data_IF_283044531975
#
_entry.id   IF_283044531975
#
_cell.length_a   1.000
_cell.length_b   1.000
_cell.length_c   1.000
_cell.angle_alpha   90.00
_cell.angle_beta   90.00
_cell.angle_gamma   90.00
#
_symmetry.space_group_name_H-M   'P 1'
#
loop_
_entity.id
_entity.type
_entity.pdbx_description
1 polymer ?
#
# COMPACT_ATOMS: atom_id res chain seq x y z
N UNK A 1 -25.72 1.90 -24.70
CA UNK A 1 -24.61 1.03 -24.17
C UNK A 1 -23.49 0.96 -24.29
N UNK A 2 -22.68 2.63 -25.19
CA UNK A 2 -21.90 3.24 -25.62
C UNK A 2 -21.30 4.07 -24.30
N UNK A 3 -21.72 3.94 -23.12
CA UNK A 3 -21.22 5.06 -22.21
C UNK A 3 -20.28 4.45 -21.18
N UNK A 4 -20.13 3.56 -21.18
CA UNK A 4 -19.30 2.27 -20.02
C UNK A 4 -17.61 2.49 -20.49
N UNK A 5 -17.26 2.53 -21.19
CA UNK A 5 -15.80 2.54 -21.67
C UNK A 5 -14.85 3.66 -21.43
N UNK A 6 -15.58 5.01 -21.66
CA UNK A 6 -15.21 5.99 -21.02
C UNK A 6 -15.10 6.36 -19.43
N UNK A 7 -15.96 5.42 -18.38
CA UNK A 7 -16.21 6.00 -17.42
C UNK A 7 -15.42 5.32 -16.67
N UNK A 8 -14.76 4.03 -17.09
CA UNK A 8 -13.56 3.44 -15.99
C UNK A 8 -12.26 3.79 -16.41
N UNK A 9 -11.58 3.70 -17.60
CA UNK A 9 -10.63 5.22 -17.57
C UNK A 9 -10.75 6.58 -16.77
N UNK A 10 -11.77 7.01 -16.99
CA UNK A 10 -12.23 8.35 -16.18
C UNK A 10 -12.01 8.07 -14.41
N UNK A 11 -12.31 6.80 -14.02
CA UNK A 11 -12.46 6.56 -12.39
C UNK A 11 -10.71 5.67 -12.18
N UNK A 12 -9.94 5.37 -12.94
CA UNK A 12 -8.53 5.05 -12.83
C UNK A 12 -7.79 6.14 -12.77
N UNK A 13 -8.32 6.90 -13.40
CA UNK A 13 -7.51 8.47 -13.77
C UNK A 13 -7.61 9.37 -12.45
N UNK A 14 -9.05 9.10 -11.69
CA UNK A 14 -9.00 9.43 -10.52
C UNK A 14 -8.29 9.48 -9.57
N UNK A 15 -7.82 8.53 -9.50
CA UNK A 15 -6.76 8.28 -8.13
C UNK A 15 -5.27 8.83 -8.94
N UNK A 16 -5.01 9.23 -10.09
CA UNK A 16 -3.86 9.71 -10.71
C UNK A 16 -4.00 10.93 -10.45
N UNK A 17 -3.71 11.81 -9.17
CA UNK A 17 -3.33 13.25 -9.01
C UNK A 17 -1.58 13.11 -9.50
N UNK A 18 -1.21 12.68 -10.16
CA UNK A 18 0.20 12.82 -11.19
C UNK A 18 0.41 12.14 -12.47
N UNK A 19 -0.22 13.13 -13.41
CA UNK A 19 0.09 12.19 -14.74
C UNK A 19 1.16 11.72 -15.15
N UNK A 20 1.84 10.92 -14.80
CA UNK A 20 2.51 10.10 -15.29
C UNK A 20 2.84 8.52 -14.96
N UNK A 21 2.22 7.61 -13.87
CA UNK A 21 2.64 6.29 -13.58
C UNK A 21 1.08 5.54 -14.07
N UNK A 22 1.87 4.78 -14.75
CA UNK A 22 0.75 3.45 -15.38
C UNK A 22 0.47 2.61 -13.81
N UNK A 23 1.41 2.43 -13.23
CA UNK A 23 1.15 1.53 -11.73
C UNK A 23 0.67 2.35 -10.55
N UNK A 24 -0.80 2.18 -10.48
CA UNK A 24 -1.12 3.09 -9.15
C UNK A 24 -1.00 1.89 -7.83
N UNK A 25 -0.88 0.49 -8.30
CA UNK A 25 -1.17 -0.02 -6.94
C UNK A 25 -0.99 0.05 -5.57
N UNK A 26 0.94 0.37 -5.77
CA UNK A 26 1.46 0.53 -4.66
C UNK A 26 0.75 2.49 -3.66
N UNK A 27 -0.38 3.19 -4.60
CA UNK A 27 -0.67 4.37 -3.79
C UNK A 27 -2.10 3.40 -2.58
N UNK A 28 -2.89 2.58 -3.38
CA UNK A 28 -4.16 1.77 -2.26
C UNK A 28 -3.50 1.18 -1.04
N UNK A 29 -2.25 1.08 -0.86
CA UNK A 29 -1.80 0.61 0.47
C UNK A 29 -2.14 -1.16 0.68
N UNK A 30 -1.99 -2.20 1.76
CA UNK A 30 -2.20 -3.74 1.45
C UNK A 30 -2.89 -3.69 2.54
N UNK A 31 -2.70 -3.67 4.03
CA UNK A 31 -3.47 -4.37 4.54
C UNK A 31 -4.64 -3.32 5.47
N UNK A 32 -5.51 -4.03 5.98
CA UNK A 32 -6.40 -3.47 6.58
C UNK A 32 -6.40 -2.92 7.84
N UNK A 33 -5.31 -3.43 8.61
CA UNK A 33 -5.03 -2.72 9.69
C UNK A 33 -4.02 -1.60 9.14
N UNK A 34 -3.27 -1.45 8.75
CA UNK A 34 -2.61 0.02 8.13
C UNK A 34 -3.52 0.88 7.58
N UNK A 35 -4.33 0.26 6.69
CA UNK A 35 -5.46 1.12 6.11
C UNK A 35 -6.16 2.05 7.05
N UNK A 36 -6.63 1.49 8.12
CA UNK A 36 -7.78 1.65 9.66
C UNK A 36 -6.38 2.89 10.26
N UNK A 37 -5.17 2.87 10.45
CA UNK A 37 -4.44 3.72 10.99
C UNK A 37 -4.11 5.28 9.59
N UNK A 38 -5.01 5.15 8.54
CA UNK A 38 -5.13 5.94 7.77
C UNK A 38 -3.39 5.78 7.00
N UNK A 39 -2.72 4.43 7.11
CA UNK A 39 -1.55 4.00 6.66
C UNK A 39 -0.47 4.95 7.28
N UNK A 40 -0.20 5.26 8.35
CA UNK A 40 0.35 5.78 9.10
C UNK A 40 1.28 4.42 9.57
N UNK A 41 2.02 3.81 8.69
CA UNK A 41 2.07 2.28 9.23
C UNK A 41 4.07 1.83 9.41
N UNK A 42 4.49 3.02 8.58
CA UNK A 42 6.13 3.06 8.51
C UNK A 42 6.88 3.07 9.37
N UNK A 43 6.54 3.15 11.25
CA UNK A 43 7.28 3.01 11.78
C UNK A 43 6.78 1.84 12.82
N UNK A 44 5.29 1.14 12.12
CA UNK A 44 4.41 0.68 13.25
C UNK A 44 4.95 -1.10 12.78
N UNK A 45 4.87 -1.33 11.16
CA UNK A 45 4.86 -2.52 10.71
C UNK A 45 5.44 -3.57 11.58
N UNK A 46 4.38 -4.33 11.98
CA UNK A 46 4.94 -5.42 12.96
C UNK A 46 4.34 -7.00 12.79
N UNK A 47 3.84 -6.81 11.72
CA UNK A 47 3.10 -7.61 10.99
C UNK A 47 3.39 -8.11 9.61
N UNK A 48 2.83 -9.16 8.84
CA UNK A 48 2.86 -9.24 7.04
C UNK A 48 2.81 -8.52 6.37
N UNK A 49 1.75 -7.40 6.65
CA UNK A 49 2.52 -6.09 5.69
C UNK A 49 3.47 -5.53 5.95
N UNK A 50 3.91 -5.65 7.17
CA UNK A 50 5.43 -4.78 6.66
C UNK A 50 6.03 -5.19 5.12
N UNK A 51 5.81 -5.95 4.54
CA UNK A 51 6.29 -6.34 2.97
C UNK A 51 6.38 -5.05 2.10
N UNK A 52 5.30 -4.59 2.08
CA UNK A 52 4.51 -3.38 1.71
C UNK A 52 4.87 -1.92 2.29
N UNK A 53 4.91 -1.91 3.31
CA UNK A 53 5.01 -0.56 4.24
C UNK A 53 6.27 -0.40 4.91
N UNK A 54 7.06 -0.96 5.39
CA UNK A 54 8.23 -1.20 5.94
C UNK A 54 9.34 -2.32 5.70
N UNK A 55 10.07 -2.60 4.69
CA UNK A 55 10.44 -3.98 4.99
C UNK A 55 11.36 -4.14 6.21
N UNK A 56 11.95 -3.22 6.52
CA UNK A 56 12.64 -3.22 8.38
C UNK A 56 11.89 -3.71 9.31
N UNK A 57 10.84 -4.09 9.11
CA UNK A 57 9.77 -4.34 9.80
C UNK A 57 9.72 -5.73 10.41
N UNK A 58 9.66 -6.16 9.62
CA UNK A 58 10.06 -7.81 9.19
C UNK A 58 11.12 -8.87 10.35
N UNK A 59 11.91 -7.55 10.35
CA UNK A 59 13.02 -8.04 12.04
C UNK A 59 12.61 -8.32 13.26
N UNK A 60 10.86 -7.43 13.30
CA UNK A 60 10.42 -7.41 14.67
C UNK A 60 9.36 -8.82 14.54
N UNK A 61 9.02 -9.50 13.56
CA UNK A 61 7.98 -10.38 13.58
C UNK A 61 8.93 -11.64 14.29
N UNK A 62 8.37 -12.28 15.09
CA UNK A 62 8.78 -13.53 15.97
C UNK A 62 8.22 -14.81 15.46
N UNK A 63 6.81 -15.18 14.86
CA UNK A 63 6.12 -15.75 14.42
C UNK A 63 6.29 -15.74 12.87
N UNK A 64 5.76 -17.14 12.25
CA UNK A 64 5.44 -16.98 10.54
C UNK A 64 3.99 -16.61 10.69
N UNK A 65 3.55 -15.85 9.46
CA UNK A 65 2.29 -15.45 9.19
C UNK A 65 2.19 -16.01 7.98
N UNK A 66 1.03 -16.04 7.83
CA UNK A 66 0.28 -15.62 6.04
C UNK A 66 -0.88 -15.22 6.69
N UNK A 67 -1.14 -13.94 5.69
CA UNK A 67 -2.12 -12.32 5.77
C UNK A 67 -2.74 -12.76 4.02
N UNK A 68 -4.12 -12.75 3.93
CA UNK A 68 -4.67 -12.28 3.40
C UNK A 68 -5.82 -10.93 2.70
N UNK A 69 -5.64 -10.38 2.48
CA UNK A 69 -6.75 -9.07 2.04
C UNK A 69 -7.35 -8.94 0.80
N UNK A 70 -8.35 -8.25 0.97
CA UNK A 70 -9.68 -7.72 -0.10
C UNK A 70 -9.87 -6.90 0.10
N UNK A 71 -10.11 -5.85 -1.38
CA UNK A 71 -10.55 -4.31 -0.77
C UNK A 71 -11.23 -4.41 -2.23
N UNK A 72 -12.60 -3.97 -1.81
CA UNK A 72 -13.73 -3.64 -2.09
C UNK A 72 -13.78 -2.32 -3.10
N UNK A 73 -13.20 -1.58 -4.25
CA UNK A 73 -13.00 -0.32 -4.14
C UNK A 73 -14.54 0.60 -4.75
N UNK A 74 -15.31 1.21 -4.18
CA UNK A 74 -16.45 1.47 -5.26
C UNK A 74 -17.74 0.88 -4.67
N UNK A 75 -17.89 0.16 -3.17
CA UNK A 75 -18.94 -0.60 -2.96
C UNK A 75 -20.39 -0.35 -3.78
N UNK A 76 -20.83 -1.33 -4.46
CA UNK A 76 -22.44 -0.78 -5.08
C UNK A 76 -22.12 0.56 -6.06
N UNK A 77 -20.82 0.90 -6.44
CA UNK A 77 -20.67 2.26 -7.61
C UNK A 77 -20.43 1.99 -8.66
N UNK A 78 -20.20 0.85 -9.32
CA UNK A 78 -20.07 0.85 -10.94
C UNK A 78 -20.61 -0.74 -11.60
N UNK A 79 -21.73 -0.56 -12.38
CA UNK A 79 -22.30 -1.69 -12.64
C UNK A 79 -21.67 -2.21 -13.73
N UNK A 80 -21.16 -3.34 -13.16
CA UNK A 80 -20.26 -4.21 -14.41
C UNK A 80 -19.03 -4.34 -14.28
N UNK A 81 -18.43 -3.65 -13.51
CA UNK A 81 -16.63 -4.13 -13.23
C UNK A 81 -16.88 -4.17 -11.65
N UNK A 82 -16.05 -4.98 -11.28
CA UNK A 82 -16.04 -5.87 -9.80
C UNK A 82 -14.15 -5.21 -9.88
N UNK A 83 -13.36 -3.96 -9.69
CA UNK A 83 -12.64 -3.15 -9.06
C UNK A 83 -12.22 -3.44 -7.73
N UNK A 84 -11.07 -4.31 -7.61
CA UNK A 84 -11.00 -4.78 -6.27
C UNK A 84 -9.36 -4.95 -6.19
N UNK A 85 -8.85 -5.03 -5.35
CA UNK A 85 -7.16 -5.46 -4.59
C UNK A 85 -6.97 -6.76 -4.19
N UNK A 86 -6.41 -7.79 -4.16
CA UNK A 86 -6.15 -8.87 -3.42
C UNK A 86 -4.49 -8.63 -3.22
N UNK A 87 -4.39 -8.98 -1.70
CA UNK A 87 -2.86 -8.96 -1.38
C UNK A 87 -2.73 -10.45 -0.69
N UNK A 88 -1.61 -11.12 -1.02
CA UNK A 88 -1.49 -12.32 0.09
C UNK A 88 -0.04 -11.92 0.66
N UNK A 89 0.41 -12.23 1.32
CA UNK A 89 1.46 -11.76 2.38
C UNK A 89 1.93 -13.05 3.01
N UNK A 90 3.26 -13.67 2.80
CA UNK A 90 4.33 -14.80 3.74
C UNK A 90 5.36 -14.12 4.18
N UNK A 91 5.11 -13.87 6.20
CA UNK A 91 6.61 -13.63 6.23
C UNK A 91 6.91 -15.00 7.60
N UNK A 92 8.55 -15.06 7.28
CA UNK A 92 8.81 -15.73 8.15
C UNK A 92 10.41 -15.36 8.80
N UNK A 93 10.61 -15.46 10.18
CA UNK A 93 11.47 -15.31 10.83
C UNK A 93 12.65 -16.10 10.28
N UNK A 94 13.98 -15.79 9.89
CA UNK A 94 15.12 -16.90 9.83
C UNK A 94 16.23 -16.71 11.04
N UNK A 95 15.99 -17.62 12.11
CA UNK A 95 16.84 -17.24 13.45
C UNK A 95 16.33 -16.07 14.29
N UNK A 96 17.65 -15.53 14.61
CA UNK A 96 17.13 -14.16 15.54
C UNK A 96 17.53 -12.73 15.01
N UNK A 97 17.97 -13.16 13.56
CA UNK A 97 18.68 -11.65 12.88
C UNK A 97 17.77 -11.49 11.68
N UNK A 98 17.28 -12.42 11.00
CA UNK A 98 16.97 -11.94 10.12
C UNK A 98 15.89 -12.20 9.69
N UNK A 99 14.67 -11.73 8.80
CA UNK A 99 13.02 -11.97 8.60
C UNK A 99 13.43 -11.82 6.84
N UNK A 100 11.79 -12.94 6.34
CA UNK A 100 11.79 -12.97 4.78
C UNK A 100 10.15 -12.76 4.71
N UNK A 101 10.06 -11.73 3.79
CA UNK A 101 8.77 -11.74 3.60
C UNK A 101 8.69 -12.45 1.86
N UNK A 102 7.59 -12.72 1.79
CA UNK A 102 6.58 -13.06 0.53
C UNK A 102 5.72 -12.26 0.57
N UNK A 103 6.02 -11.51 -0.87
CA UNK A 103 3.71 -10.26 -0.93
C UNK A 103 3.39 -10.44 -2.69
N UNK A 104 2.50 -10.77 -2.72
CA UNK A 104 2.08 -10.32 -4.17
C UNK A 104 0.62 -9.79 -3.68
N UNK A 105 0.24 -8.52 -4.77
CA UNK A 105 -1.03 -7.45 -5.01
C UNK A 105 -0.89 -7.69 -6.06
N UNK A 106 -2.18 -7.55 -6.16
CA UNK A 106 -3.23 -7.29 -7.78
C UNK A 106 -4.33 -6.40 -7.19
N UNK A 107 -4.54 -4.90 -8.24
CA UNK A 107 -5.58 -4.53 -8.16
C UNK A 107 -5.95 -4.36 -9.85
N UNK A 108 -6.99 -4.59 -10.20
CA UNK A 108 -7.53 -4.51 -10.92
C UNK A 108 -9.50 -4.77 -11.65
N UNK A 109 -9.70 -4.68 -12.79
CA UNK A 109 -10.84 -4.84 -13.37
C UNK A 109 -10.93 -6.60 -14.27
N UNK A 110 -12.07 -6.64 -15.49
CA UNK A 110 -11.91 -7.74 -15.93
C UNK A 110 -10.72 -7.08 -17.12
N UNK A 111 -10.99 -5.71 -17.55
CA UNK A 111 -9.74 -4.99 -18.89
C UNK A 111 -8.44 -5.16 -18.59
N UNK A 112 -8.18 -4.57 -17.25
CA UNK A 112 -6.80 -3.79 -16.92
C UNK A 112 -6.45 -5.01 -15.14
N UNK A 113 -5.57 -4.78 -15.63
CA UNK A 113 -4.84 -5.01 -13.96
C UNK A 113 -3.39 -4.52 -13.66
N UNK A 114 -2.91 -4.39 -12.62
CA UNK A 114 -1.78 -3.96 -12.33
C UNK A 114 -0.97 -5.00 -11.31
N UNK A 115 -0.07 -5.70 -11.24
CA UNK A 115 0.11 -6.50 -10.14
C UNK A 115 1.61 -6.03 -9.55
N UNK A 116 1.68 -6.58 -8.44
CA UNK A 116 3.15 -6.40 -8.00
C UNK A 116 3.61 -7.71 -6.85
N UNK A 117 4.72 -7.83 -7.21
CA UNK A 117 5.51 -9.86 -6.26
C UNK A 117 7.00 -9.00 -5.54
N UNK A 118 6.90 -9.44 -4.72
CA UNK A 118 7.65 -9.40 -3.57
C UNK A 118 8.57 -9.37 -2.97
N UNK A 119 9.84 -9.59 -3.16
CA UNK A 119 10.59 -10.59 -1.90
C UNK A 119 11.65 -9.39 -1.21
N UNK A 120 11.25 -9.40 0.26
CA UNK A 120 11.63 -8.63 0.80
C UNK A 120 12.64 -9.22 2.27
N UNK A 121 14.03 -8.89 2.72
CA UNK A 121 14.81 -9.54 3.95
C UNK A 121 14.88 -8.61 4.46
N UNK A 122 14.86 -8.54 5.86
CA UNK A 122 15.12 -8.08 7.22
C UNK A 122 16.64 -8.09 7.61
N UNK A 123 17.24 -7.68 8.36
CA UNK A 123 18.78 -7.66 9.28
C UNK A 123 18.96 -6.98 10.53
N UNK A 124 18.36 -7.48 11.98
CA UNK A 124 18.31 -7.22 13.08
C UNK A 124 19.56 -6.80 13.50
N UNK A 125 20.24 -5.69 13.12
CA UNK A 125 21.58 -5.05 13.24
C UNK A 125 21.90 -4.67 14.66
N UNK A 126 21.18 -4.32 15.09
CA UNK A 126 21.28 -3.98 16.80
C UNK A 126 20.08 -4.33 17.58
N UNK A 127 19.68 -4.56 19.08
CA UNK A 127 18.65 -4.70 19.49
C UNK A 127 17.58 -3.60 19.50
N UNK A 128 17.75 -2.54 19.05
CA UNK A 128 17.14 -0.65 18.40
C UNK A 128 17.03 -1.22 16.80
N UNK A 129 18.05 -1.67 16.22
CA UNK A 129 17.81 -1.06 14.86
C UNK A 129 17.65 -2.31 13.78
N UNK A 130 16.51 -2.48 12.83
CA UNK A 130 16.67 -3.42 11.95
C UNK A 130 16.83 -2.08 10.45
N UNK A 131 17.05 -3.04 9.84
CA UNK A 131 17.41 -2.88 8.19
C UNK A 131 16.55 -3.55 7.31
N UNK A 132 15.79 -3.10 6.56
CA UNK A 132 14.92 -3.92 5.19
C UNK A 132 15.64 -3.56 4.16
N UNK A 133 15.61 -4.66 3.21
CA UNK A 133 15.79 -4.39 1.41
C UNK A 133 14.40 -5.07 0.71
N UNK A 134 13.63 -4.67 -0.12
CA UNK A 134 12.75 -5.57 -0.92
C UNK A 134 13.04 -5.10 -2.37
N UNK A 135 13.62 -6.68 -3.30
CA UNK A 135 13.17 -6.20 -4.37
C UNK A 135 11.40 -6.62 -4.92
N UNK A 136 11.10 -5.75 -5.49
CA UNK A 136 9.73 -6.00 -6.25
C UNK A 136 9.74 -5.81 -7.58
N UNK A 137 9.37 -6.84 -8.26
CA UNK A 137 8.03 -6.92 -9.76
C UNK A 137 6.77 -6.10 -9.87
N UNK A 138 6.63 -4.81 -10.24
CA UNK A 138 6.02 -4.57 -10.56
C UNK A 138 5.98 -4.31 -12.49
N UNK A 139 4.43 -4.83 -12.55
CA UNK A 139 3.81 -5.06 -13.64
C UNK A 139 1.96 -5.20 -14.11
N UNK A 140 1.80 -4.54 -15.08
CA UNK A 140 0.58 -4.24 -15.56
C UNK A 140 0.19 -5.11 -17.14
N UNK A 141 -0.89 -5.49 -17.08
CA UNK A 141 -1.74 -6.07 -18.40
C UNK A 141 -2.76 -5.41 -19.28
N UNK A 142 -3.19 -5.48 -20.06
CA UNK A 142 -4.43 -4.91 -20.61
C UNK A 142 -4.90 -6.28 -21.41
N UNK A 143 -6.31 -6.22 -21.21
CA UNK A 143 -6.64 -7.44 -21.86
C UNK A 143 -7.29 -6.79 -23.43
N UNK A 144 -8.13 -7.55 -24.26
CA UNK A 144 -8.35 -7.26 -25.75
C UNK A 144 -9.04 -5.71 -25.92
N UNK A 145 -8.96 -4.88 -25.91
CA UNK A 145 -10.37 -3.94 -25.76
C UNK A 145 -10.53 -3.78 -27.64
N UNK A 146 -12.08 -3.81 -27.26
CA UNK A 146 -12.52 -3.77 -28.99
C UNK A 146 -12.39 -2.35 -30.08
N UNK A 147 -12.38 -2.67 -31.07
CA UNK A 147 -11.99 -1.76 -31.78
C UNK A 147 -12.90 -0.48 -31.59
N UNK A 148 -12.54 1.15 -31.19
CA UNK A 148 -13.61 1.94 -31.52
C UNK A 148 -13.74 2.50 -33.01
N UNK A 149 -14.82 2.54 -33.73
CA UNK A 149 -15.21 2.95 -35.61
C UNK A 149 -13.89 2.67 -35.99
N UNK A 150 -13.25 1.41 -35.85
CA UNK A 150 -12.55 0.70 -36.72
C UNK A 150 -10.74 1.20 -36.11
N UNK A 151 -10.72 1.96 -35.14
CA UNK A 151 -9.63 1.92 -34.71
C UNK A 151 -9.14 1.33 -33.43
N UNK A 152 -8.10 0.50 -33.67
CA UNK A 152 -7.59 -0.47 -32.39
C UNK A 152 -7.06 0.41 -31.44
N UNK A 153 -7.32 0.04 -30.36
CA UNK A 153 -6.84 1.22 -28.95
C UNK A 153 -4.92 0.35 -28.87
N UNK A 154 -4.27 1.50 -29.01
CA UNK A 154 -2.53 1.26 -28.25
C UNK A 154 -2.31 0.46 -27.54
N UNK A 155 -3.42 0.71 -25.93
CA UNK A 155 -3.17 -0.26 -25.06
C UNK A 155 -3.55 -2.10 -24.98
N UNK A 156 -4.58 -1.78 -26.55
CA UNK A 156 -4.72 -3.71 -26.47
C UNK A 156 -4.34 -4.61 -26.38
N UNK A 157 -4.20 -5.55 -25.99
CA UNK A 157 -3.59 -6.55 -25.44
C UNK A 157 -1.55 -6.53 -24.78
N UNK A 158 -1.35 -5.37 -24.59
CA UNK A 158 -0.17 -4.65 -23.86
C UNK A 158 0.11 -5.54 -22.58
N UNK A 159 1.01 -5.49 -22.49
CA UNK A 159 2.07 -5.59 -21.09
C UNK A 159 3.25 -5.40 -20.99
N UNK A 160 3.51 -4.52 -19.60
CA UNK A 160 4.73 -3.82 -19.05
C UNK A 160 5.61 -4.54 -17.75
N UNK A 161 6.25 -4.22 -17.54
CA UNK A 161 6.96 -4.43 -16.21
C UNK A 161 8.38 -3.94 -15.89
N UNK A 162 8.36 -3.87 -14.85
CA UNK A 162 10.05 -3.63 -14.07
C UNK A 162 10.51 -3.97 -12.55
N UNK A 163 11.76 -4.22 -12.49
CA UNK A 163 11.76 -4.13 -11.31
C UNK A 163 12.48 -3.19 -10.11
N UNK A 164 11.55 -2.86 -8.94
CA UNK A 164 11.88 -1.71 -8.17
C UNK A 164 12.84 -2.26 -6.84
N UNK A 165 13.22 -1.18 -6.38
CA UNK A 165 13.83 -1.50 -5.08
C UNK A 165 13.38 -0.62 -3.94
N UNK A 166 13.39 -0.50 -2.55
CA UNK A 166 12.77 -0.03 -1.37
C UNK A 166 14.13 -0.38 -0.31
N UNK A 167 14.31 0.69 0.21
CA UNK A 167 15.01 0.71 1.83
C UNK A 167 13.89 0.91 2.80
N UNK A 168 14.06 0.08 3.73
CA UNK A 168 13.64 0.23 5.06
C UNK A 168 14.34 0.21 6.76
N UNK A 169 14.34 1.22 7.35
CA UNK A 169 14.87 1.21 8.43
C UNK A 169 14.03 1.47 9.32
N UNK A 170 13.71 1.02 10.83
CA UNK A 170 12.95 1.13 11.98
C UNK A 170 14.08 1.15 13.21
N UNK A 171 13.73 2.27 13.83
CA UNK A 171 14.91 2.31 15.00
C UNK A 171 13.95 2.50 16.13
N UNK A 172 14.27 1.48 17.27
CA UNK A 172 13.86 2.01 18.74
C UNK A 172 14.81 2.73 19.30
N UNK A 173 14.25 3.63 19.68
CA UNK A 173 14.76 5.39 20.27
C UNK A 173 14.72 5.19 21.58
N UNK A 174 16.05 5.54 22.10
CA UNK A 174 16.12 5.48 24.09
C UNK A 174 14.82 6.16 25.08
N UNK A 175 13.59 6.75 23.75
CA UNK A 175 12.67 6.97 24.35
C UNK A 175 11.59 5.95 24.90
N UNK A 176 11.07 5.61 26.05
CA UNK A 176 10.64 4.26 26.42
C UNK A 176 9.19 4.29 25.57
N UNK A 177 8.85 3.58 24.67
CA UNK A 177 7.19 3.86 23.74
C UNK A 177 7.60 4.04 22.67
N UNK A 178 8.98 5.25 22.40
CA UNK A 178 9.03 5.89 20.83
C UNK A 178 9.31 4.75 19.86
N UNK A 179 9.31 4.70 18.94
CA UNK A 179 10.04 3.90 17.73
C UNK A 179 9.92 5.07 16.38
N UNK A 180 11.08 5.10 15.55
CA UNK A 180 11.17 5.58 14.34
C UNK A 180 11.04 4.52 12.90
N UNK A 181 10.31 4.88 12.20
CA UNK A 181 10.60 4.12 10.78
C UNK A 181 10.92 5.24 9.12
N UNK A 182 11.58 4.82 8.72
CA UNK A 182 11.89 5.53 7.49
C UNK A 182 12.10 4.54 6.49
N UNK A 183 11.20 4.88 4.99
CA UNK A 183 11.31 3.80 3.88
C UNK A 183 11.39 4.99 2.46
N UNK A 184 12.44 4.45 2.21
CA UNK A 184 12.44 4.91 0.99
C UNK A 184 11.79 3.84 -0.54
N UNK A 185 11.22 4.11 -1.33
CA UNK A 185 10.20 3.34 -1.83
C UNK A 185 11.34 4.10 -3.82
N UNK A 186 11.27 2.49 -4.35
CA UNK A 186 11.46 2.93 -5.85
C UNK A 186 13.03 3.59 -5.42
N UNK A 187 13.82 3.39 -5.01
CA UNK A 187 15.37 3.74 -5.18
C UNK A 187 15.93 3.85 -6.50
N UNK A 188 15.70 3.29 -7.52
CA UNK A 188 16.09 2.85 -8.82
C UNK A 188 15.04 3.52 -9.85
N UNK A 189 13.99 3.90 -9.78
CA UNK A 189 13.32 4.77 -10.33
C UNK A 189 12.62 3.76 -11.58
N UNK A 190 12.13 2.59 -11.32
CA UNK A 190 12.24 1.68 -12.13
C UNK A 190 10.78 2.50 -13.30
N UNK A 191 11.01 2.03 -14.65
CA UNK A 191 10.26 2.87 -15.75
C UNK A 191 9.36 1.11 -15.95
N UNK A 192 8.12 1.44 -15.43
CA UNK A 192 7.11 0.28 -15.95
C UNK A 192 6.78 -0.19 -17.18
N UNK A 193 6.35 1.07 -18.26
CA UNK A 193 5.93 1.54 -19.19
C UNK A 193 7.11 1.01 -20.31
N UNK A 194 8.12 0.91 -19.74
CA UNK A 194 9.46 0.79 -20.94
C UNK A 194 8.94 -0.26 -21.62
N UNK A 195 9.00 -0.11 -23.04
CA UNK A 195 8.90 -0.91 -24.44
C UNK A 195 7.48 -0.83 -24.37
N UNK A 196 6.54 -0.92 -24.02
CA UNK A 196 5.35 -1.10 -24.34
C UNK A 196 4.12 0.00 -25.02
N UNK A 197 4.51 1.13 -25.06
CA UNK A 197 3.77 2.18 -26.36
C UNK A 197 5.15 3.16 -26.87
N UNK A 198 4.68 3.13 -28.43
CA UNK A 198 5.81 3.86 -28.92
C UNK A 198 5.94 5.15 -28.75
N UNK A 199 7.37 6.38 -27.98
CA UNK A 199 7.37 7.39 -27.50
C UNK A 199 7.45 7.31 -25.92
N UNK A 200 7.29 5.81 -25.32
CA UNK A 200 6.99 6.03 -23.51
C UNK A 200 8.09 6.97 -23.31
N UNK A 201 8.93 7.43 -23.58
CA UNK A 201 9.97 8.23 -22.51
C UNK A 201 10.07 7.86 -20.97
N UNK A 202 9.53 8.44 -19.97
CA UNK A 202 9.43 8.50 -18.91
C UNK A 202 8.40 8.28 -18.44
N UNK A 203 7.54 8.47 -19.05
CA UNK A 203 5.85 7.91 -18.84
C UNK A 203 5.42 6.91 -17.76
N UNK A 204 6.01 5.91 -17.66
CA UNK A 204 5.93 4.95 -16.82
C UNK A 204 6.95 5.02 -15.73
N UNK A 205 7.88 5.69 -15.30
CA UNK A 205 8.53 5.78 -14.30
C UNK A 205 8.12 6.27 -13.06
N UNK A 206 8.24 5.02 -11.84
CA UNK A 206 8.12 5.81 -10.82
C UNK A 206 8.95 6.35 -9.99
N UNK A 207 8.39 7.49 -9.56
CA UNK A 207 9.08 8.61 -8.68
C UNK A 207 9.60 7.62 -7.34
N UNK A 208 11.07 8.14 -7.00
CA UNK A 208 11.25 8.31 -5.44
C UNK A 208 10.67 8.77 -4.36
N UNK A 209 9.65 7.60 -3.23
CA UNK A 209 9.17 8.20 -2.21
C UNK A 209 10.18 8.48 -1.16
N UNK A 210 9.30 8.93 -0.42
CA UNK A 210 10.05 9.22 1.57
C UNK A 210 9.37 8.51 2.26
N UNK A 211 9.10 8.22 2.94
CA UNK A 211 7.82 7.90 4.09
C UNK A 211 8.74 7.91 5.79
N UNK A 212 8.77 8.80 6.18
CA UNK A 212 8.95 9.30 7.67
C UNK A 212 7.96 8.85 8.91
N UNK A 213 8.48 8.19 9.58
CA UNK A 213 7.34 7.99 11.15
C UNK A 213 8.14 8.11 12.13
N UNK A 214 6.65 7.99 12.75
CA UNK A 214 6.42 7.84 14.25
C UNK A 214 5.79 7.15 15.07
N UNK A 215 6.11 6.14 15.50
CA UNK A 215 5.02 5.57 16.83
C UNK A 215 5.24 5.43 17.91
N UNK A 216 4.13 5.49 18.65
CA UNK A 216 4.78 5.97 20.18
C UNK A 216 3.32 4.64 20.94
N UNK A 217 4.26 4.06 21.77
CA UNK A 217 3.16 3.17 22.63
C UNK A 217 2.67 4.13 23.95
N UNK A 218 1.33 4.20 23.91
CA UNK A 218 1.03 5.40 24.97
C UNK A 218 0.82 4.75 26.41
N UNK A 219 0.41 3.36 26.39
CA UNK A 219 -0.19 2.39 27.55
C UNK A 219 0.08 1.20 26.55
N UNK A 220 0.44 -0.19 27.25
CA UNK A 220 -0.17 -1.59 26.96
C UNK A 220 -1.20 -1.80 25.80
N UNK A 221 -1.82 -1.01 25.57
CA UNK A 221 -3.01 -1.18 25.19
C UNK A 221 -3.19 -0.24 23.88
N UNK A 222 -2.98 0.71 23.95
CA UNK A 222 -3.04 1.85 22.77
C UNK A 222 -1.60 2.30 22.25
N UNK A 223 -1.48 2.59 21.38
CA UNK A 223 -0.63 3.43 20.08
C UNK A 223 -0.90 4.29 19.37
N UNK A 224 -0.56 5.42 19.56
CA UNK A 224 -0.31 6.67 18.28
C UNK A 224 0.39 6.60 17.59
N UNK A 225 0.70 7.19 15.84
CA UNK A 225 1.21 6.83 14.78
C UNK A 225 1.40 8.23 14.05
N UNK A 226 2.07 9.09 13.55
CA UNK A 226 2.42 10.21 12.68
C UNK A 226 3.65 9.63 11.56
N UNK A 227 2.92 9.88 10.46
CA UNK A 227 4.06 9.34 9.41
C UNK A 227 4.17 11.04 8.44
N UNK A 228 4.73 10.91 8.18
CA UNK A 228 5.11 12.35 6.74
C UNK A 228 6.00 11.60 5.58
N UNK A 229 5.04 11.45 4.70
CA UNK A 229 5.53 11.62 2.90
C UNK A 229 5.89 12.12 1.90
N UNK A 230 7.35 12.32 1.39
CA UNK A 230 7.23 13.12 0.40
C UNK A 230 7.49 11.91 -0.96
N UNK A 231 6.04 12.14 -1.50
CA UNK A 231 6.08 11.94 -3.14
C UNK A 231 7.20 12.26 -3.94
N UNK A 232 7.75 11.72 -4.83
CA UNK A 232 8.65 12.29 -6.12
C UNK A 232 9.45 13.28 -5.52
N UNK A 233 10.77 12.73 -5.07
CA UNK A 233 11.67 13.18 -4.56
C UNK A 233 12.53 13.64 -5.53
N UNK A 234 12.24 13.62 -6.68
CA UNK A 234 13.30 13.94 -8.02
C UNK A 234 12.22 14.70 -9.08
N UNK A 235 10.87 14.72 -8.67
CA UNK A 235 10.12 15.76 -9.17
C UNK A 235 10.67 16.94 -9.55
N UNK A 236 9.74 18.75 -10.11
CA UNK A 236 9.50 19.56 -9.85
C UNK A 236 8.72 20.35 -8.97
N UNK A 237 7.28 19.18 -8.53
CA UNK A 237 6.57 19.15 -7.26
C UNK A 237 6.31 18.27 -6.86
N UNK A 238 6.72 18.22 -5.54
CA UNK A 238 7.03 16.44 -4.63
C UNK A 238 5.40 16.91 -3.86
N UNK A 239 4.17 15.84 -4.17
CA UNK A 239 3.23 15.75 -3.44
C UNK A 239 3.74 15.31 -1.84
N UNK A 240 2.86 16.12 -1.01
CA UNK A 240 2.83 16.03 0.58
C UNK A 240 2.48 15.48 1.19
N UNK A 241 2.14 14.44 2.19
CA UNK A 241 1.23 14.39 3.22
C UNK A 241 1.88 14.09 4.96
N UNK A 242 1.02 14.51 5.19
CA UNK A 242 1.21 13.64 6.63
C UNK A 242 -0.47 12.69 7.03
N UNK A 243 -0.04 11.59 7.48
CA UNK A 243 -1.19 10.61 8.08
C UNK A 243 -1.08 10.26 9.62
N UNK A 244 -2.02 10.31 10.00
CA UNK A 244 -2.21 9.93 11.23
C UNK A 244 -2.97 8.75 11.73
N UNK A 245 -2.82 7.87 12.68
CA UNK A 245 -3.06 6.90 13.66
C UNK A 245 -3.05 6.45 14.80
N UNK A 246 -4.04 5.56 15.41
CA UNK A 246 -4.25 5.70 16.40
C UNK A 246 -4.89 4.06 16.90
N UNK A 247 -4.29 3.17 17.54
CA UNK A 247 -4.86 2.00 17.78
C UNK A 247 -4.91 1.72 19.55
N UNK A 248 -6.07 1.11 19.40
CA UNK A 248 -6.33 1.23 21.19
C UNK A 248 -7.26 -0.83 21.32
N UNK A 249 -6.75 -1.47 22.16
CA UNK A 249 -7.42 -2.89 22.41
C UNK A 249 -8.71 -2.19 23.25
N UNK A 250 -10.06 -2.75 23.04
CA UNK A 250 -10.73 -2.41 23.88
C UNK A 250 -11.03 -3.38 24.89
N UNK A 251 -11.67 -4.42 24.64
CA UNK A 251 -11.98 -5.37 25.69
C UNK A 251 -11.42 -6.78 25.06
N UNK A 252 -10.87 -7.57 25.76
CA UNK A 252 -9.99 -9.00 24.85
C UNK A 252 -8.79 -8.84 24.14
N UNK A 253 -9.81 -9.21 22.96
CA UNK A 253 -8.51 -9.35 21.72
C UNK A 253 -9.45 -8.32 21.05
N UNK A 254 -10.20 -7.61 20.91
CA UNK A 254 -10.98 -6.57 20.19
C UNK A 254 -10.31 -5.15 19.96
N UNK A 255 -10.02 -4.81 18.86
CA UNK A 255 -8.84 -3.71 18.84
C UNK A 255 -9.67 -2.73 17.92
N UNK A 256 -9.93 -1.40 18.63
CA UNK A 256 -10.67 -0.24 17.58
C UNK A 256 -9.43 0.49 17.07
N UNK A 257 -9.60 0.62 15.84
CA UNK A 257 -8.77 1.87 14.82
C UNK A 257 -8.98 3.15 13.74
N UNK A 258 -8.37 3.92 14.16
CA UNK A 258 -9.07 5.46 13.65
C UNK A 258 -7.74 5.91 13.10
N UNK A 259 -7.86 6.64 11.73
CA UNK A 259 -6.74 7.47 10.99
C UNK A 259 -7.41 8.25 10.10
N UNK A 260 -6.03 9.10 9.47
CA UNK A 260 -6.32 9.66 8.17
C UNK A 260 -5.48 10.18 7.37
N UNK A 261 -5.45 11.36 6.71
CA UNK A 261 -4.43 11.88 5.95
C UNK A 261 -4.63 13.13 5.53
N UNK A 262 -3.59 14.17 5.48
CA UNK A 262 -3.66 15.33 4.71
C UNK A 262 -3.18 15.51 3.88
N UNK A 263 -3.29 16.16 2.12
CA UNK A 263 -2.52 16.12 1.58
C UNK A 263 -2.07 17.68 1.28
N UNK A 264 -0.90 18.15 1.00
CA UNK A 264 -0.44 19.54 0.80
C UNK A 264 -0.49 19.75 -0.44
N UNK A 265 -1.08 19.40 -1.01
CA UNK A 265 -1.41 19.92 -2.83
C UNK A 265 -2.64 21.18 -2.79
N UNK A 266 -2.42 21.78 -3.92
CA UNK A 266 -3.63 22.47 -3.87
C UNK A 266 -4.88 22.12 -4.60
N UNK A 267 -5.88 21.97 -3.88
CA UNK A 267 -7.52 21.46 -3.88
C UNK A 267 -7.10 19.94 -3.59
N UNK A 268 -5.98 19.40 -3.25
CA UNK A 268 -6.32 18.34 -2.16
C UNK A 268 -6.72 17.72 -0.92
N UNK A 269 -7.47 16.83 -0.79
CA UNK A 269 -8.02 17.29 0.63
C UNK A 269 -7.41 16.11 1.94
N UNK A 270 -7.64 14.65 1.44
CA UNK A 270 -7.09 13.91 2.32
C UNK A 270 -8.19 12.74 2.36
N UNK A 271 -8.00 11.81 3.67
CA UNK A 271 -8.88 10.56 3.61
C UNK A 271 -9.07 10.53 5.18
N UNK A 272 -10.09 9.75 5.38
CA UNK A 272 -10.53 9.05 6.94
C UNK A 272 -10.80 7.90 6.93
N UNK A 273 -10.30 7.38 7.82
CA UNK A 273 -9.96 5.74 8.08
C UNK A 273 -10.53 5.58 9.33
N UNK A 274 -11.91 4.04 9.67
CA UNK A 274 -11.94 3.38 10.64
C UNK A 274 -11.71 1.86 10.54
N UNK A 275 -11.27 1.33 11.50
CA UNK A 275 -11.48 0.06 11.34
C UNK A 275 -11.70 -0.50 13.18
N UNK A 276 -11.52 -2.08 12.91
CA UNK A 276 -11.78 -3.20 13.61
C UNK A 276 -10.81 -4.04 13.42
N UNK A 277 -10.29 -4.59 14.65
CA UNK A 277 -9.68 -6.25 14.62
C UNK A 277 -10.04 -6.68 15.63
N UNK A 278 -9.84 -8.20 14.89
CA UNK A 278 -10.36 -9.13 16.23
C UNK A 278 -8.81 -10.60 16.44
N UNK A 279 -8.46 -10.80 17.18
CA UNK A 279 -7.87 -11.78 17.14
C UNK A 279 -8.19 -13.14 17.99
N UNK A 280 -8.93 -14.03 17.45
CA UNK A 280 -9.34 -15.62 17.91
C UNK A 280 -8.11 -16.64 17.73
N UNK A 281 -7.71 -17.14 18.96
CA UNK A 281 -6.49 -17.83 18.88
C UNK A 281 -5.19 -17.62 18.26
N UNK A 282 -4.90 -18.29 17.00
CA UNK A 282 -4.15 -17.87 15.95
C UNK A 282 -4.39 -16.82 14.72
N UNK A 283 -5.57 -16.35 14.77
CA UNK A 283 -6.22 -15.98 13.55
C UNK A 283 -6.78 -14.57 13.38
N UNK A 284 -5.84 -13.59 12.78
CA UNK A 284 -6.29 -12.27 13.29
C UNK A 284 -7.39 -11.96 11.84
N UNK A 285 -8.82 -10.97 12.32
CA UNK A 285 -9.41 -10.42 11.76
C UNK A 285 -9.42 -8.87 11.57
N UNK A 286 -9.58 -8.33 10.37
CA UNK A 286 -9.44 -6.71 10.37
C UNK A 286 -10.15 -5.99 9.31
N UNK A 287 -10.77 -5.41 9.55
CA UNK A 287 -11.72 -4.97 8.96
C UNK A 287 -11.29 -2.99 8.94
N UNK A 288 -11.53 -2.56 7.29
CA UNK A 288 -11.02 -1.21 7.71
C UNK A 288 -12.12 -0.59 6.83
N UNK A 289 -12.74 0.66 6.89
CA UNK A 289 -13.61 1.53 6.18
C UNK A 289 -12.24 2.88 5.71
N UNK A 290 -12.40 3.60 4.71
CA UNK A 290 -11.36 4.31 3.96
C UNK A 290 -12.84 5.05 3.17
N UNK A 291 -12.76 6.76 3.63
CA UNK A 291 -13.30 7.56 3.15
C UNK A 291 -12.78 8.70 2.39
N UNK A 292 -12.63 8.77 1.14
CA UNK A 292 -11.54 9.82 0.40
C UNK A 292 -12.35 11.04 0.32
N UNK A 293 -12.39 12.08 0.98
CA UNK A 293 -12.82 13.10 1.31
C UNK A 293 -13.01 13.92 0.17
N UNK A 294 -12.02 14.01 -1.18
CA UNK A 294 -12.46 14.57 -2.45
C UNK A 294 -13.14 13.63 -3.56
N UNK A 295 -13.42 12.26 -3.04
CA UNK A 295 -14.42 11.36 -3.88
C UNK A 295 -15.49 10.99 -2.67
N UNK A 296 -16.57 11.62 -2.25
CA UNK A 296 -17.48 11.16 -1.07
C UNK A 296 -18.44 10.54 -1.37
N UNK A 297 -18.90 10.57 -3.35
CA UNK A 297 -20.01 10.12 -4.13
C UNK A 297 -19.45 8.67 -4.16
N UNK A 298 -18.28 7.99 -3.65
CA UNK A 298 -17.98 6.74 -4.02
C UNK A 298 -18.57 5.90 -2.98
N UNK A 299 -18.63 6.10 -1.87
CA UNK A 299 -19.39 5.55 -0.63
C UNK A 299 -18.09 4.45 0.17
N UNK A 300 -16.71 5.09 -0.26
CA UNK A 300 -15.47 4.62 0.20
C UNK A 300 -15.14 3.26 0.22
N UNK A 301 -14.19 2.55 0.50
CA UNK A 301 -13.84 1.22 0.12
C UNK A 301 -13.62 0.96 1.46
N UNK A 302 -14.14 -0.78 1.42
CA UNK A 302 -13.99 -1.71 2.49
C UNK A 302 -13.38 -2.49 1.99
N UNK A 303 -12.40 -2.66 3.21
CA UNK A 303 -11.27 -3.79 3.16
C UNK A 303 -11.23 -4.64 4.48
N UNK A 304 -11.03 -5.62 3.71
CA UNK A 304 -11.22 -7.19 4.67
C UNK A 304 -9.96 -8.21 4.65
N UNK A 305 -9.27 -7.97 5.80
CA UNK A 305 -7.84 -9.06 5.90
C UNK A 305 -8.12 -9.95 7.21
N UNK A 306 -7.12 -11.47 6.34
CA UNK A 306 -6.98 -12.48 7.62
C UNK A 306 -5.93 -12.56 7.85
N UNK A 307 -5.06 -13.25 8.63
CA UNK A 307 -4.17 -13.40 9.17
C UNK A 307 -3.59 -14.57 10.24
N UNK A 308 -2.84 -15.75 9.86
CA UNK A 308 -2.83 -16.92 10.55
C UNK A 308 -1.18 -16.86 11.19
N UNK A 309 -1.19 -17.22 12.18
CA UNK A 309 0.31 -17.15 13.15
C UNK A 309 0.10 -18.48 13.11
N UNK A 310 1.25 -19.40 12.76
CA UNK A 310 2.13 -20.62 13.02
C UNK A 310 2.72 -20.96 14.22
#
# INVERSE_FOLDING_TARGET
>A
MRIKIGFICTALAAFAVSSEAVVNIQSVGAGARAQALGNSYVAIADDADAIFENPAGLGQIQKKQLAYTNVSLFFGGIEGDDLGQHVLSYVQPLGSKLGLGLGYERIGSELMSENGAFLSLSYKASKALNVGLSAKYLFWSVGDIPPDNGRADPLSNQSAGNVGVDLGLMWKTPFKGAQLGLLLKNLNQPNVAKGSVPGDGDAGKLPMDMHVGVAYQLNPQSLVSVQYVLADMSGESSDSRVLVGGETQLAGDLMLRAGGSKIFEEDATGDLNAGLGYKWNKVWFDYAYHIPLDLTETNGAHRFSFAYDF
#
